data_IF_237714995592
#
_entry.id   IF_237714995592
#
_cell.length_a   1.000
_cell.length_b   1.000
_cell.length_c   1.000
_cell.angle_alpha   90.00
_cell.angle_beta   90.00
_cell.angle_gamma   90.00
#
_symmetry.space_group_name_H-M   'P 1'
#
loop_
_entity.id
_entity.type
_entity.pdbx_description
1 polymer ?
#
# COMPACT_ATOMS: atom_id res chain seq x y z
N UNK A 1 -29.14 9.24 -14.68
CA UNK A 1 -27.71 8.65 -14.74
C UNK A 1 -27.47 7.47 -14.17
N UNK A 2 -28.05 6.15 -14.31
CA UNK A 2 -27.50 5.28 -13.10
C UNK A 2 -26.42 4.06 -13.38
N UNK A 3 -25.97 4.45 -14.95
CA UNK A 3 -24.96 3.28 -15.41
C UNK A 3 -23.46 3.97 -15.02
N UNK A 4 -23.56 5.47 -15.12
CA UNK A 4 -22.21 5.79 -15.30
C UNK A 4 -21.78 5.56 -13.43
N UNK A 5 -22.51 5.82 -12.89
CA UNK A 5 -22.39 5.69 -11.06
C UNK A 5 -21.63 3.77 -10.90
N UNK A 6 -22.34 3.11 -11.62
CA UNK A 6 -22.68 1.52 -11.54
C UNK A 6 -20.62 1.24 -12.43
N UNK A 7 -20.97 1.44 -13.47
CA UNK A 7 -19.40 1.28 -14.40
C UNK A 7 -18.01 2.02 -13.71
N UNK A 8 -17.82 3.21 -13.04
CA UNK A 8 -17.46 3.77 -12.62
C UNK A 8 -16.79 2.55 -11.13
N UNK A 9 -17.87 3.18 -10.63
CA UNK A 9 -17.54 2.27 -9.09
C UNK A 9 -17.38 1.00 -8.60
N UNK A 10 -17.36 0.02 -9.93
CA UNK A 10 -17.20 -0.91 -10.20
C UNK A 10 -16.22 -1.08 -10.75
N UNK A 11 -15.41 -0.32 -10.94
CA UNK A 11 -13.94 0.38 -11.40
C UNK A 11 -13.00 0.13 -10.43
N UNK A 12 -13.32 1.11 -9.63
CA UNK A 12 -12.83 1.65 -8.58
C UNK A 12 -13.00 0.62 -7.43
N UNK A 13 -14.00 -0.22 -7.22
CA UNK A 13 -13.65 -1.40 -5.91
C UNK A 13 -12.74 -2.58 -6.99
N UNK A 14 -12.73 -3.47 -8.11
CA UNK A 14 -11.92 -3.62 -8.92
C UNK A 14 -10.36 -3.38 -8.61
N UNK A 15 -9.89 -2.14 -8.60
CA UNK A 15 -8.97 -1.26 -8.63
C UNK A 15 -8.12 -1.71 -6.95
N UNK A 16 -9.27 -1.14 -6.20
CA UNK A 16 -8.59 -1.39 -4.53
C UNK A 16 -8.28 -2.80 -4.45
N UNK A 17 -9.19 -4.03 -4.80
CA UNK A 17 -8.93 -5.46 -4.58
C UNK A 17 -7.93 -5.93 -5.04
N UNK A 18 -7.28 -5.55 -6.30
CA UNK A 18 -6.04 -5.86 -7.28
C UNK A 18 -4.96 -4.94 -6.17
N UNK A 19 -5.20 -3.49 -5.51
CA UNK A 19 -4.17 -3.31 -4.85
C UNK A 19 -3.71 -4.34 -3.16
N UNK A 20 -4.73 -4.89 -2.76
CA UNK A 20 -4.83 -5.34 -1.65
C UNK A 20 -4.11 -6.71 -2.09
N UNK A 21 -4.01 -7.39 -3.17
CA UNK A 21 -3.39 -8.45 -3.53
C UNK A 21 -2.15 -8.32 -4.07
N UNK A 22 -1.84 -7.02 -4.33
CA UNK A 22 -0.76 -7.03 -5.01
C UNK A 22 0.27 -6.11 -4.10
N UNK A 23 -0.27 -5.27 -2.90
CA UNK A 23 0.33 -4.73 -1.83
C UNK A 23 1.88 -5.49 -1.28
N UNK A 24 2.25 -5.00 -1.42
CA UNK A 24 4.36 -5.57 -1.33
C UNK A 24 4.94 -4.22 -0.52
N UNK A 25 5.10 -4.23 0.82
CA UNK A 25 6.24 -3.30 1.59
C UNK A 25 7.35 -3.13 0.44
N UNK A 26 7.38 -1.73 0.51
CA UNK A 26 8.38 -0.99 -0.07
C UNK A 26 9.51 -0.77 0.64
N UNK A 27 10.66 -1.44 0.50
CA UNK A 27 11.46 -1.14 1.00
C UNK A 27 12.10 -0.19 2.37
N UNK A 28 11.79 0.03 3.61
CA UNK A 28 11.84 0.96 4.72
C UNK A 28 10.69 1.69 4.82
N UNK A 29 9.32 1.07 4.02
CA UNK A 29 8.27 1.64 4.68
C UNK A 29 7.58 1.36 6.35
N UNK A 30 6.93 2.07 6.79
CA UNK A 30 6.18 1.51 8.15
C UNK A 30 5.44 0.50 8.24
N UNK A 31 5.06 0.00 9.11
CA UNK A 31 4.28 -1.40 8.94
C UNK A 31 2.77 -0.60 9.32
N UNK A 32 2.63 0.78 10.15
CA UNK A 32 1.72 1.34 10.65
C UNK A 32 0.68 2.27 8.76
N UNK A 33 1.66 2.13 8.45
CA UNK A 33 1.46 3.18 6.50
C UNK A 33 0.62 1.81 5.78
N UNK A 34 1.43 0.45 5.69
CA UNK A 34 0.41 -0.58 4.95
C UNK A 34 -0.90 -1.05 5.75
N UNK A 35 -0.57 -0.92 7.02
CA UNK A 35 -2.22 -0.97 7.75
C UNK A 35 -3.28 -0.31 7.24
N UNK A 36 -2.84 0.76 7.07
CA UNK A 36 -3.53 2.13 6.78
C UNK A 36 -4.17 2.13 5.57
N UNK A 37 -3.34 1.72 4.44
CA UNK A 37 -3.66 1.35 2.91
C UNK A 37 -4.43 0.15 3.23
N UNK A 38 -4.32 -0.76 3.85
CA UNK A 38 -5.27 -2.47 3.92
C UNK A 38 -6.54 -1.94 4.19
N UNK A 39 -6.40 -1.21 5.29
CA UNK A 39 -7.92 -0.84 6.15
C UNK A 39 -8.82 0.05 4.66
N UNK A 40 -7.99 1.12 3.73
CA UNK A 40 -8.24 2.02 3.30
C UNK A 40 -8.91 1.06 1.94
N UNK A 41 -8.08 0.22 1.38
CA UNK A 41 -8.98 -0.21 -0.08
C UNK A 41 -9.53 -1.90 0.75
N UNK A 42 -9.62 -2.46 1.68
CA UNK A 42 -10.67 -3.10 2.38
C UNK A 42 -12.01 -2.37 2.03
N UNK A 43 -12.18 -1.46 2.84
CA UNK A 43 -13.45 -0.22 3.19
C UNK A 43 -13.73 -0.04 1.55
N UNK A 44 -12.85 0.27 0.67
CA UNK A 44 -13.21 0.75 -0.78
C UNK A 44 -13.50 -0.78 -1.50
N UNK A 45 -12.81 -1.39 -1.47
CA UNK A 45 -12.72 -2.80 -2.45
C UNK A 45 -14.09 -3.90 -1.52
N UNK A 46 -14.39 -3.90 -0.53
CA UNK A 46 -15.48 -4.63 -0.45
C UNK A 46 -16.52 -3.53 0.73
N UNK A 47 -17.09 -2.49 -0.29
CA UNK A 47 -18.73 -1.66 0.86
C UNK A 47 -19.63 -3.23 1.26
N UNK A 48 -19.95 -3.81 -0.01
CA UNK A 48 -21.19 -4.81 0.63
C UNK A 48 -20.99 -5.39 1.38
N UNK A 49 -19.29 -6.15 2.85
CA UNK A 49 -19.49 -6.55 3.42
C UNK A 49 -19.82 -5.92 4.66
N UNK A 50 -19.89 -6.66 5.75
CA UNK A 50 -20.27 -5.80 7.27
C UNK A 50 -18.46 -5.32 7.93
N UNK A 51 -18.61 -4.50 8.74
CA UNK A 51 -17.20 -4.46 9.63
C UNK A 51 -16.56 -5.54 9.96
N UNK A 52 -16.69 -6.66 10.34
CA UNK A 52 -16.41 -7.21 11.09
C UNK A 52 -15.75 -8.30 10.09
N UNK A 53 -16.62 -8.30 9.03
CA UNK A 53 -16.12 -9.15 7.95
C UNK A 53 -14.57 -8.32 7.37
N UNK A 54 -15.10 -7.00 6.85
CA UNK A 54 -13.59 -5.97 6.44
C UNK A 54 -13.26 -5.77 7.10
N UNK A 55 -12.88 -6.31 8.26
CA UNK A 55 -11.53 -6.53 9.60
C UNK A 55 -10.69 -7.63 9.28
N UNK A 56 -11.63 -9.05 9.23
CA UNK A 56 -10.90 -10.15 8.75
C UNK A 56 -10.10 -9.90 7.61
N UNK A 57 -10.94 -9.69 6.68
CA UNK A 57 -10.25 -9.67 5.14
C UNK A 57 -9.20 -8.63 5.31
N UNK A 58 -9.03 -7.28 5.84
CA UNK A 58 -7.86 -6.28 6.51
C UNK A 58 -6.70 -6.95 6.84
N UNK A 59 -7.21 -7.96 7.91
CA UNK A 59 -6.01 -8.84 8.88
C UNK A 59 -5.43 -9.46 8.04
N UNK A 60 -6.09 -10.20 7.12
CA UNK A 60 -5.39 -11.41 5.97
C UNK A 60 -4.81 -10.74 5.21
N UNK A 61 -5.23 -9.32 4.25
CA UNK A 61 -4.41 -9.06 3.56
C UNK A 61 -3.05 -8.62 4.16
N UNK A 62 -3.37 -8.06 5.73
CA UNK A 62 -2.05 -7.48 6.26
C UNK A 62 -0.72 -8.72 6.05
N UNK A 63 -1.37 -9.88 6.97
CA UNK A 63 -1.00 -10.90 7.07
C UNK A 63 0.44 -11.35 5.94
N UNK A 64 -0.30 -11.30 4.57
CA UNK A 64 0.27 -11.78 3.43
C UNK A 64 1.48 -10.01 3.08
N UNK A 65 1.15 -9.37 3.24
CA UNK A 65 1.83 -8.55 2.92
C UNK A 65 3.72 -8.17 4.22
N UNK A 66 2.82 -9.04 5.13
CA UNK A 66 3.73 -9.10 5.54
C UNK A 66 5.32 -10.00 5.05
N UNK A 67 6.64 -9.06 4.60
CA UNK A 67 8.13 -9.58 4.52
C UNK A 67 8.81 -9.21 4.99
N UNK A 68 9.79 -9.73 5.63
CA UNK A 68 9.69 -11.26 5.21
C UNK A 68 9.29 -12.18 6.28
N UNK A 69 9.63 -13.50 5.69
CA UNK A 69 8.88 -14.73 6.16
C UNK A 69 9.25 -14.62 7.60
N UNK A 70 10.41 -14.44 8.16
CA UNK A 70 10.28 -14.58 9.37
C UNK A 70 9.24 -13.96 10.44
N UNK A 71 9.52 -12.54 9.62
CA UNK A 71 8.10 -11.62 10.55
C UNK A 71 6.89 -12.03 10.30
N UNK A 72 6.88 -12.91 9.45
CA UNK A 72 5.85 -12.95 9.25
C UNK A 72 4.85 -14.53 9.80
N UNK A 73 6.31 -15.31 10.51
CA UNK A 73 5.51 -16.52 11.17
C UNK A 73 5.93 -15.97 12.84
N UNK A 74 6.38 -15.25 13.18
CA UNK A 74 6.61 -14.24 14.74
C UNK A 74 5.26 -13.88 14.76
N UNK A 75 4.40 -12.99 13.65
CA UNK A 75 3.33 -12.79 14.26
C UNK A 75 2.16 -13.90 14.07
N UNK A 76 2.08 -14.80 12.90
CA UNK A 76 1.66 -15.68 13.24
C UNK A 76 0.67 -16.23 14.29
N UNK A 77 2.53 -16.96 15.35
CA UNK A 77 2.31 -17.51 16.36
C UNK A 77 1.72 -16.79 17.33
N UNK A 78 1.82 -15.47 17.51
CA UNK A 78 1.38 -14.29 18.87
C UNK A 78 -0.73 -14.75 18.68
N UNK A 79 -1.32 -15.63 17.18
CA UNK A 79 -2.53 -15.36 16.82
C UNK A 79 -3.22 -14.61 16.87
N UNK A 80 -2.86 -13.47 16.29
CA UNK A 80 -3.84 -11.60 16.36
C UNK A 80 -4.97 -12.28 15.94
N UNK A 81 -5.84 -11.36 16.77
CA UNK A 81 -7.36 -11.49 16.30
C UNK A 81 -7.99 -10.53 15.25
N UNK A 82 -7.01 -9.48 15.16
CA UNK A 82 -7.39 -8.02 15.08
C UNK A 82 -6.30 -7.27 14.02
N UNK A 83 -6.55 -6.68 13.55
CA UNK A 83 -5.43 -5.82 12.44
C UNK A 83 -4.26 -4.98 13.76
N UNK A 84 -4.96 -4.24 14.59
CA UNK A 84 -4.45 -3.63 15.65
C UNK A 84 -3.62 -4.58 16.58
N UNK A 85 -3.69 -5.51 16.31
CA UNK A 85 -2.46 -6.65 17.26
C UNK A 85 -1.47 -7.21 16.10
N UNK A 86 -2.02 -7.62 15.06
CA UNK A 86 -0.94 -8.07 14.07
C UNK A 86 -0.30 -6.63 14.21
N UNK A 87 -0.51 -5.53 13.84
CA UNK A 87 0.65 -4.79 13.75
C UNK A 87 1.65 -4.20 14.67
N UNK A 88 0.88 -4.29 16.18
CA UNK A 88 1.53 -4.11 17.32
C UNK A 88 2.99 -5.20 17.70
N UNK A 89 2.09 -6.58 17.10
CA UNK A 89 2.93 -7.75 16.91
C UNK A 89 4.18 -7.49 15.95
N UNK A 90 3.67 -7.07 14.73
CA UNK A 90 5.34 -6.50 13.57
C UNK A 90 5.85 -5.45 14.29
N UNK A 91 5.65 -4.60 14.63
CA UNK A 91 6.49 -3.97 14.46
C UNK A 91 7.32 -4.05 16.31
N UNK A 92 7.08 -4.86 17.15
CA UNK A 92 7.58 -5.86 18.37
C UNK A 92 8.55 -6.36 17.59
N UNK A 93 8.48 -7.33 16.74
CA UNK A 93 9.02 -8.68 16.21
C UNK A 93 10.07 -7.47 15.32
N UNK A 94 9.70 -6.88 14.71
CA UNK A 94 10.32 -6.33 13.48
C UNK A 94 11.77 -5.17 14.47
N UNK A 95 11.38 -5.07 15.83
CA UNK A 95 12.88 -4.28 16.36
C UNK A 95 13.35 -5.60 17.01
N UNK A 96 12.49 -6.93 17.37
CA UNK A 96 13.53 -8.00 17.58
C UNK A 96 14.24 -8.14 16.75
N UNK A 97 13.62 -8.72 15.41
CA UNK A 97 14.69 -9.13 14.41
C UNK A 97 15.76 -8.62 13.89
N UNK A 98 15.41 -7.06 14.18
CA UNK A 98 16.80 -6.30 13.86
C UNK A 98 17.61 -5.95 15.03
N UNK A 99 17.74 -6.50 16.14
CA UNK A 99 18.95 -6.73 16.82
C UNK A 99 19.55 -7.65 17.04
N UNK A 100 19.27 -9.22 16.29
CA UNK A 100 20.28 -10.00 16.45
C UNK A 100 21.36 -10.16 15.30
N UNK A 101 22.64 -10.07 15.52
CA UNK A 101 23.76 -9.78 15.31
C UNK A 101 24.02 -10.84 13.93
N UNK A 102 23.61 -11.64 13.59
CA UNK A 102 23.80 -12.34 12.39
C UNK A 102 22.58 -12.60 11.45
N UNK A 103 22.49 -11.20 10.55
CA UNK A 103 21.54 -11.34 9.44
C UNK A 103 21.83 -9.98 8.84
N UNK A 104 22.77 -9.92 7.65
CA UNK A 104 23.72 -9.02 6.90
C UNK A 104 22.60 -7.83 6.49
N UNK A 105 21.52 -7.88 6.58
CA UNK A 105 21.02 -6.84 6.16
C UNK A 105 19.56 -6.28 6.67
N UNK A 106 19.11 -5.58 7.85
CA UNK A 106 18.37 -5.06 8.74
C UNK A 106 18.10 -4.24 7.20
N UNK A 107 17.81 -3.89 6.39
CA UNK A 107 17.06 -3.43 5.21
C UNK A 107 17.19 -1.87 5.51
N UNK A 108 18.41 -1.38 5.69
CA UNK A 108 18.53 0.38 5.66
C UNK A 108 18.26 1.09 6.60
N UNK A 109 18.05 1.13 7.73
CA UNK A 109 18.59 2.03 8.53
C UNK A 109 20.09 2.68 8.68
N UNK A 110 20.07 4.06 6.99
CA UNK A 110 20.34 4.36 6.33
C UNK A 110 19.94 5.19 5.62
N UNK A 111 19.11 6.58 6.23
CA UNK A 111 19.26 7.60 5.62
C UNK A 111 20.39 8.55 6.41
N UNK A 112 21.25 8.03 7.16
CA UNK A 112 22.88 8.72 7.80
C UNK A 112 23.04 9.20 6.30
N UNK A 113 22.54 10.49 5.68
CA UNK A 113 22.58 11.97 6.73
C UNK A 113 24.22 12.56 6.74
N UNK A 114 24.93 13.06 5.99
CA UNK A 114 26.14 13.14 5.78
C UNK A 114 26.23 14.25 4.37
N UNK A 115 25.19 14.87 3.81
CA UNK A 115 25.57 16.15 3.22
C UNK A 115 24.84 17.56 3.54
N UNK A 116 25.52 18.52 3.85
CA UNK A 116 25.08 19.96 4.91
C UNK A 116 25.03 21.14 3.14
N UNK A 117 24.87 21.83 3.30
CA UNK A 117 23.38 22.55 2.32
C UNK A 117 24.08 23.59 0.96
N UNK A 118 23.27 24.04 0.29
CA UNK A 118 23.13 25.05 -0.80
C UNK A 118 22.99 23.87 -2.32
N UNK A 119 21.96 24.70 -2.52
CA UNK A 119 21.72 25.89 -3.53
C UNK A 119 19.92 25.70 -4.01
N UNK A 120 19.83 27.19 -3.74
CA UNK A 120 18.38 27.37 -4.15
C UNK A 120 18.59 26.67 -6.38
N UNK A 121 17.80 26.59 -6.97
CA UNK A 121 16.55 27.55 -7.49
C UNK A 121 15.65 26.39 -8.12
N UNK A 122 14.62 26.86 -8.74
CA UNK A 122 14.01 26.81 -9.53
C UNK A 122 13.93 25.31 -10.39
N UNK A 123 12.11 25.64 -10.78
CA UNK A 123 11.50 25.40 -11.82
C UNK A 123 10.18 24.46 -11.84
N UNK A 124 9.46 25.32 -11.77
CA UNK A 124 7.91 24.96 -12.08
C UNK A 124 7.65 24.45 -13.45
N UNK A 125 7.41 23.27 -14.04
CA UNK A 125 6.54 23.24 -15.72
C UNK A 125 6.78 21.81 -15.65
N UNK A 126 5.73 21.39 -16.33
CA UNK A 126 5.21 20.86 -17.50
C UNK A 126 4.57 19.19 -16.68
N UNK A 127 3.79 18.81 -17.11
CA UNK A 127 1.90 19.01 -18.00
C UNK A 127 1.07 17.43 -17.88
N UNK A 128 0.46 17.98 -17.54
CA UNK A 128 -0.62 16.94 -17.89
C UNK A 128 -0.93 16.89 -19.52
N UNK A 129 -0.32 15.79 -19.90
CA UNK A 129 -1.04 15.56 -21.63
C UNK A 129 -1.82 14.51 -21.57
N UNK A 130 -3.19 14.88 -21.11
CA UNK A 130 -4.67 14.23 -21.89
C UNK A 130 -5.27 15.27 -22.69
N UNK A 131 -5.54 14.46 -23.50
CA UNK A 131 -7.04 14.45 -24.65
C UNK A 131 -6.27 15.01 -26.22
N UNK A 132 -6.13 14.80 -26.98
CA UNK A 132 -7.64 14.25 -27.41
C UNK A 132 -7.56 13.99 -29.40
N UNK A 133 -7.66 12.36 -29.15
CA UNK A 133 -7.97 12.29 -30.92
C UNK A 133 -9.30 12.92 -31.36
N UNK A 134 -9.46 13.59 -31.46
CA UNK A 134 -11.13 13.90 -32.32
C UNK A 134 -11.03 13.71 -34.04
N UNK A 135 -11.87 13.08 -34.44
CA UNK A 135 -11.79 12.64 -35.83
C UNK A 135 -12.17 13.00 -36.68
N UNK A 136 -11.96 13.13 -38.02
CA UNK A 136 -12.98 13.94 -39.42
C UNK A 136 -12.95 15.10 -39.90
N UNK A 137 -12.68 15.11 -40.99
CA UNK A 137 -13.36 16.43 -42.09
C UNK A 137 -12.27 16.09 -43.04
N UNK A 138 -12.88 16.14 -44.38
CA UNK A 138 -12.86 16.05 -45.73
C UNK A 138 -11.64 16.32 -46.65
N UNK A 139 -11.62 15.43 -47.33
CA UNK A 139 -10.98 15.84 -49.02
C UNK A 139 -11.83 15.49 -50.25
N UNK A 140 -11.91 17.36 -50.77
CA UNK A 140 -12.48 17.61 -51.47
C UNK A 140 -11.53 17.41 -53.12
N UNK A 141 -11.98 16.58 -53.95
CA UNK A 141 -11.85 16.76 -55.27
C UNK A 141 -13.01 15.65 -56.09
#
# INVERSE_FOLDING_TARGET
>A
MALARRFGQRRSTQASRERLTNHRREGGERWGTVAADVQFHTGQGYQSFGAAEQEELALHAFLQALTPERLHQHVIMATPRSLDEALKEAERAEDVLCLAPSQTACWRRKSAGHAHPHSSDDSVHRRYDVAAATAVTSQDT
#
